data_IF_131762863324
#
_entry.id   IF_131762863324
#
_cell.length_a   1.000
_cell.length_b   1.000
_cell.length_c   1.000
_cell.angle_alpha   90.00
_cell.angle_beta   90.00
_cell.angle_gamma   90.00
#
_symmetry.space_group_name_H-M   'P 1'
#
loop_
_entity.id
_entity.type
_entity.pdbx_description
1 polymer ?
#
# COMPACT_ATOMS: atom_id res chain seq x y z
N UNK A 1 -8.20 -9.43 -0.23
CA UNK A 1 -7.57 -9.34 0.60
C UNK A 1 -6.11 -8.21 -0.22
N UNK A 2 -5.97 -7.03 1.12
CA UNK A 2 -4.27 -6.53 0.88
C UNK A 2 -3.83 -6.89 1.71
N UNK A 3 -2.45 -7.29 1.52
CA UNK A 3 -1.42 -7.35 2.58
C UNK A 3 -0.44 -5.92 2.28
N UNK A 4 0.09 -5.51 3.49
CA UNK A 4 0.91 -4.53 3.30
C UNK A 4 2.09 -4.79 4.11
N UNK A 5 3.39 -4.87 3.86
CA UNK A 5 4.42 -5.11 3.91
C UNK A 5 4.81 -3.96 4.16
N UNK A 6 5.64 -3.98 5.49
CA UNK A 6 5.98 -2.42 5.64
C UNK A 6 7.46 -2.61 6.70
N UNK A 7 8.60 -1.81 6.42
CA UNK A 7 10.01 -1.83 6.78
C UNK A 7 9.81 -0.48 8.33
N UNK A 8 10.20 -0.74 9.29
CA UNK A 8 10.46 -0.42 10.48
C UNK A 8 10.36 -0.63 11.60
N UNK A 9 9.55 -0.19 12.29
CA UNK A 9 9.44 -0.38 13.85
C UNK A 9 7.36 -0.79 13.77
N UNK A 10 6.96 -1.14 14.26
CA UNK A 10 5.16 -1.10 14.68
C UNK A 10 4.46 -0.22 14.80
N UNK A 11 3.58 0.45 14.58
CA UNK A 11 2.76 1.39 14.44
C UNK A 11 2.89 2.21 15.85
N UNK A 12 3.23 3.40 15.53
CA UNK A 12 3.34 4.34 17.08
C UNK A 12 1.87 4.84 17.14
N UNK A 13 1.30 4.94 18.83
CA UNK A 13 0.09 4.93 19.50
C UNK A 13 -0.88 5.56 17.89
N UNK A 14 -0.44 7.43 18.18
CA UNK A 14 -1.21 7.97 17.17
C UNK A 14 -1.67 7.44 15.55
N UNK A 15 -0.34 6.79 14.89
CA UNK A 15 -0.64 6.19 13.83
C UNK A 15 -1.67 5.00 13.87
N UNK A 16 -1.62 4.08 14.70
CA UNK A 16 -2.40 2.93 14.63
C UNK A 16 -3.99 3.18 15.20
N UNK A 17 -4.00 4.44 15.76
CA UNK A 17 -5.45 4.75 16.39
C UNK A 17 -5.66 5.01 15.04
N UNK A 18 -5.66 5.94 14.35
CA UNK A 18 -5.69 6.65 12.96
C UNK A 18 -5.67 5.61 12.01
N UNK A 19 -4.80 4.60 12.08
CA UNK A 19 -5.17 3.64 11.06
C UNK A 19 -6.24 2.75 11.29
N UNK A 20 -5.84 2.09 12.57
CA UNK A 20 -7.51 1.40 12.71
C UNK A 20 -9.11 2.11 12.95
N UNK A 21 -8.86 3.26 12.46
CA UNK A 21 -10.38 3.93 12.41
C UNK A 21 -10.49 3.65 10.96
N UNK A 22 -9.36 3.50 10.36
CA UNK A 22 -9.65 3.37 8.82
C UNK A 22 -10.32 2.09 8.46
N UNK A 23 -9.51 1.08 9.25
CA UNK A 23 -9.38 -0.64 9.04
C UNK A 23 -10.39 -1.04 9.58
N UNK A 24 -11.37 -0.36 10.41
CA UNK A 24 -12.39 -0.98 11.24
C UNK A 24 -14.01 -0.94 9.69
N UNK A 25 -13.44 -0.04 9.08
CA UNK A 25 -14.76 0.26 7.46
C UNK A 25 -13.99 -0.70 6.71
N UNK A 26 -13.21 -0.99 6.56
CA UNK A 26 -12.88 -1.84 5.66
C UNK A 26 -13.75 -3.11 5.08
N UNK A 27 -14.16 -3.91 4.04
CA UNK A 27 -14.66 -4.80 3.60
C UNK A 27 -13.90 -5.68 2.57
N UNK A 28 -14.20 -6.90 2.91
CA UNK A 28 -13.74 -7.99 1.67
C UNK A 28 -13.84 -7.18 0.35
N UNK A 29 -12.85 -7.15 -0.71
CA UNK A 29 -11.68 -7.77 -0.93
C UNK A 29 -10.58 -6.63 -0.34
N UNK A 30 -11.29 -5.40 0.48
CA UNK A 30 -10.01 -4.17 0.31
C UNK A 30 -10.03 -4.48 2.04
N UNK A 31 -9.92 -5.80 2.86
CA UNK A 31 -9.65 -5.90 4.38
C UNK A 31 -7.86 -5.87 4.21
N UNK A 32 -7.56 -5.56 5.14
CA UNK A 32 -6.07 -4.96 5.01
C UNK A 32 -5.38 -6.19 6.44
N UNK A 33 -4.19 -6.35 5.91
CA UNK A 33 -3.10 -7.70 6.58
C UNK A 33 -2.24 -6.58 6.28
N UNK A 34 -1.19 -6.32 8.07
CA UNK A 34 0.03 -5.70 8.17
C UNK A 34 0.79 -6.76 8.52
N UNK A 35 2.07 -6.76 8.03
CA UNK A 35 3.33 -7.71 8.20
C UNK A 35 4.23 -6.44 8.31
N UNK A 36 4.93 -6.09 9.57
CA UNK A 36 6.12 -5.41 9.77
C UNK A 36 7.21 -5.64 10.10
N UNK A 37 8.22 -5.48 9.70
CA UNK A 37 9.67 -6.26 9.29
C UNK A 37 10.81 -5.10 9.64
N UNK A 38 11.27 -5.35 10.68
CA UNK A 38 13.25 -5.21 10.62
C UNK A 38 13.38 -4.16 9.26
N UNK A 39 14.07 -3.30 8.82
CA UNK A 39 14.76 -2.67 7.82
C UNK A 39 15.35 -3.57 6.32
N UNK A 40 16.11 -4.27 7.17
CA UNK A 40 17.35 -5.40 7.20
C UNK A 40 16.68 -6.63 6.64
N UNK A 41 15.76 -7.37 7.52
CA UNK A 41 15.00 -8.08 7.22
C UNK A 41 13.79 -7.89 6.21
N UNK A 42 13.22 -6.66 6.01
CA UNK A 42 12.68 -6.32 4.51
C UNK A 42 13.41 -6.80 4.06
N UNK A 43 14.46 -6.12 3.45
CA UNK A 43 15.18 -6.35 2.24
C UNK A 43 15.64 -7.30 1.78
N UNK A 44 16.28 -8.12 2.63
CA UNK A 44 16.49 -9.75 2.23
C UNK A 44 14.85 -10.05 2.14
N UNK A 45 14.16 -10.17 2.75
CA UNK A 45 12.75 -10.92 2.51
C UNK A 45 12.63 -10.28 0.76
N UNK A 46 12.50 -9.12 0.50
CA UNK A 46 12.01 -9.02 -0.98
C UNK A 46 12.69 -9.15 -2.16
N UNK A 47 14.56 -9.65 -1.69
CA UNK A 47 14.48 -9.89 -2.97
C UNK A 47 14.79 -11.35 -3.30
N UNK A 48 14.54 -12.12 -2.20
CA UNK A 48 14.14 -13.78 -2.19
C UNK A 48 12.67 -13.44 -2.64
N UNK A 49 11.88 -12.55 -2.76
CA UNK A 49 10.47 -12.62 -2.69
C UNK A 49 10.09 -12.97 -4.30
N UNK A 50 9.23 -13.96 -4.98
CA UNK A 50 9.35 -14.78 -6.38
C UNK A 50 8.97 -13.80 -7.23
N UNK A 51 7.68 -13.09 -6.62
CA UNK A 51 7.06 -11.97 -7.46
C UNK A 51 6.37 -12.79 -8.65
N UNK A 52 5.81 -13.45 -8.49
CA UNK A 52 5.18 -14.81 -9.40
C UNK A 52 4.28 -14.55 -10.47
N UNK A 53 3.63 -13.68 -10.37
CA UNK A 53 2.49 -12.44 -10.76
C UNK A 53 0.85 -13.36 -10.57
N UNK A 54 0.94 -13.87 -9.18
CA UNK A 54 -0.35 -14.28 -8.54
C UNK A 54 -0.65 -13.02 -7.76
N UNK A 55 0.02 -11.76 -7.15
CA UNK A 55 -0.46 -10.96 -6.41
C UNK A 55 0.00 -9.64 -7.63
N UNK A 56 -0.98 -8.70 -7.16
CA UNK A 56 -0.26 -7.38 -7.99
C UNK A 56 0.00 -6.37 -7.11
N UNK A 57 1.40 -6.63 -6.98
CA UNK A 57 2.42 -6.26 -6.22
C UNK A 57 2.69 -4.51 -6.37
N UNK A 58 2.32 -3.60 -5.35
CA UNK A 58 2.51 -1.71 -5.45
C UNK A 58 3.44 -1.58 -4.60
N UNK A 59 4.54 -0.99 -4.87
CA UNK A 59 5.58 -0.46 -4.46
C UNK A 59 5.38 1.07 -3.89
N UNK A 60 5.51 1.34 -3.28
CA UNK A 60 5.13 2.68 -2.22
C UNK A 60 6.75 3.72 -2.58
N UNK A 61 7.27 4.66 -3.39
CA UNK A 61 8.59 5.16 -3.85
C UNK A 61 8.15 6.50 -4.13
N UNK A 62 8.74 7.70 -4.09
CA UNK A 62 8.62 8.68 -4.46
C UNK A 62 9.06 8.88 -5.74
N UNK A 63 10.16 8.24 -6.51
CA UNK A 63 10.28 7.59 -7.89
C UNK A 63 9.14 7.43 -8.93
N UNK A 64 8.10 7.24 -7.61
CA UNK A 64 6.73 6.57 -8.87
C UNK A 64 6.32 7.33 -9.50
N UNK A 65 5.27 7.10 -10.25
CA UNK A 65 3.58 7.60 -10.42
C UNK A 65 2.88 8.31 -9.82
N UNK A 66 2.81 9.81 -9.83
CA UNK A 66 1.52 10.36 -9.50
C UNK A 66 0.21 10.02 -9.57
N UNK A 67 -0.67 8.87 -8.95
CA UNK A 67 -2.01 8.87 -9.60
C UNK A 67 -3.03 9.27 -8.93
N UNK A 68 -4.74 9.72 -9.71
CA UNK A 68 -5.56 10.12 -8.32
C UNK A 68 -6.24 8.95 -7.93
N UNK A 69 -7.00 9.34 -6.88
CA UNK A 69 -7.85 8.28 -6.20
C UNK A 69 -8.45 7.46 -6.85
N UNK A 70 -9.25 7.71 -7.75
CA UNK A 70 -10.45 7.10 -8.48
C UNK A 70 -9.13 6.18 -9.90
N UNK A 71 -7.91 6.08 -9.79
CA UNK A 71 -7.52 5.72 -10.42
C UNK A 71 -6.66 4.48 -9.75
N UNK A 72 -6.32 4.58 -8.21
CA UNK A 72 -5.70 3.90 -7.52
C UNK A 72 -7.17 2.87 -7.44
N UNK A 73 -8.26 3.28 -6.96
CA UNK A 73 -9.57 2.41 -7.04
C UNK A 73 -9.76 1.11 -8.06
N UNK A 74 -9.57 2.37 -9.29
CA UNK A 74 -9.59 1.16 -10.56
C UNK A 74 -8.61 0.07 -10.19
N UNK A 75 -7.02 0.74 -10.48
CA UNK A 75 -5.61 -0.49 -10.24
C UNK A 75 -6.34 -1.53 -9.18
N UNK A 76 -6.74 -1.15 -7.98
CA UNK A 76 -7.36 -2.55 -7.00
C UNK A 76 -8.01 -3.27 -7.84
N UNK A 77 -9.50 -2.51 -8.28
CA UNK A 77 -10.67 -3.44 -8.61
C UNK A 77 -10.23 -4.32 -9.90
N UNK A 78 -9.26 -4.25 -10.61
CA UNK A 78 -9.00 -4.46 -11.71
C UNK A 78 -8.33 -6.24 -11.14
N UNK A 79 -6.84 -5.46 -10.28
CA UNK A 79 -6.53 -6.61 -9.35
C UNK A 79 -7.57 -7.61 -8.59
N UNK A 80 -8.14 -7.52 -8.13
CA UNK A 80 -9.32 -8.45 -7.56
C UNK A 80 -9.78 -8.98 -8.64
N UNK A 81 -10.81 -8.49 -9.66
CA UNK A 81 -11.28 -8.55 -10.74
C UNK A 81 -10.55 -10.10 -11.40
N UNK A 82 -9.51 -9.81 -11.27
CA UNK A 82 -8.80 -10.91 -12.26
C UNK A 82 -8.35 -11.84 -11.08
N UNK A 83 -8.52 -12.03 -10.24
CA UNK A 83 -8.78 -13.07 -8.53
C UNK A 83 -7.26 -13.11 -8.21
N UNK A 84 -6.58 -11.90 -7.91
CA UNK A 84 -5.36 -11.81 -7.35
C UNK A 84 -5.62 -10.61 -6.03
N UNK A 85 -4.83 -11.27 -5.59
CA UNK A 85 -4.64 -10.28 -4.30
C UNK A 85 -3.65 -9.14 -4.35
N UNK A 86 -3.89 -8.05 -3.96
CA UNK A 86 -2.52 -6.86 -3.74
C UNK A 86 -1.67 -6.94 -2.18
N UNK A 87 -0.74 -6.14 -3.04
CA UNK A 87 0.61 -6.49 -1.85
C UNK A 87 0.74 -5.02 -1.71
N UNK A 88 0.94 -4.43 -0.98
CA UNK A 88 1.57 -2.50 -1.20
C UNK A 88 2.98 -3.06 -0.19
N UNK A 89 4.30 -2.62 -0.82
CA UNK A 89 5.43 -2.63 -0.17
C UNK A 89 5.63 -0.89 0.29
N UNK A 90 5.55 -0.93 1.67
CA UNK A 90 6.31 0.51 2.26
C UNK A 90 7.70 0.60 3.01
N UNK A 91 8.48 0.93 2.42
CA UNK A 91 9.83 0.95 2.54
C UNK A 91 10.32 1.64 3.70
N UNK A 92 11.33 1.49 4.12
CA UNK A 92 11.87 2.20 5.15
C UNK A 92 12.64 3.30 5.18
N UNK A 93 13.67 4.17 5.79
CA UNK A 93 13.58 5.35 5.54
C UNK A 93 14.49 5.71 4.49
N UNK A 94 15.47 4.62 3.56
CA UNK A 94 15.71 4.61 2.79
C UNK A 94 15.33 3.95 0.98
N UNK A 95 13.57 3.90 1.49
CA UNK A 95 12.86 3.12 0.36
C UNK A 95 13.46 1.82 -0.22
N UNK A 96 13.16 1.51 -1.25
CA UNK A 96 13.37 0.50 -2.19
C UNK A 96 14.58 0.04 -3.30
N UNK A 97 15.40 -0.46 -3.03
CA UNK A 97 16.17 -1.09 -4.14
C UNK A 97 15.50 -0.62 -5.66
N UNK A 98 16.28 -0.80 -6.65
CA UNK A 98 16.02 -0.45 -8.26
C UNK A 98 15.49 -2.10 -8.31
N UNK A 99 16.25 -2.91 -8.17
CA UNK A 99 15.87 -4.17 -8.10
C UNK A 99 14.16 -4.67 -8.05
N UNK A 100 14.15 -3.80 -6.70
CA UNK A 100 12.41 -4.25 -5.65
C UNK A 100 11.52 -3.72 -6.67
N UNK A 101 11.85 -2.16 -7.43
CA UNK A 101 11.48 -1.32 -7.58
C UNK A 101 10.73 -1.76 -9.16
N UNK A 102 11.52 -2.58 -9.57
CA UNK A 102 11.33 -3.36 -11.35
C UNK A 102 10.52 -4.54 -11.35
N UNK A 103 10.73 -5.40 -10.19
CA UNK A 103 9.50 -6.17 -10.12
C UNK A 103 8.20 -5.98 -9.91
N UNK A 104 8.34 -4.80 -8.83
CA UNK A 104 6.83 -4.67 -8.76
C UNK A 104 5.84 -4.34 -9.80
N UNK A 105 4.83 -4.37 -9.91
CA UNK A 105 3.64 -3.99 -10.86
C UNK A 105 3.54 -2.57 -10.97
N UNK A 106 3.53 -1.62 -10.25
CA UNK A 106 3.38 -0.52 -9.69
C UNK A 106 4.32 -0.07 -8.84
N UNK A 107 4.79 1.33 -9.40
CA UNK A 107 5.57 1.80 -8.63
C UNK A 107 4.96 3.06 -8.28
N UNK A 108 4.44 3.35 -6.95
CA UNK A 108 3.14 4.35 -6.41
C UNK A 108 4.22 5.85 -5.85
N UNK A 109 4.05 6.53 -5.83
CA UNK A 109 4.26 8.19 -5.51
C UNK A 109 3.07 8.75 -5.03
N UNK A 110 2.81 9.32 -4.29
CA UNK A 110 1.81 9.69 -3.40
C UNK A 110 1.56 11.81 -4.31
N UNK A 111 3.19 12.00 -3.88
CA UNK A 111 3.47 12.83 -3.89
C UNK A 111 4.85 13.29 -4.57
N UNK A 112 5.04 14.31 -4.56
CA UNK A 112 6.66 14.99 -5.04
C UNK A 112 7.61 15.22 -3.87
N UNK A 113 6.71 15.06 -2.29
CA UNK A 113 6.97 15.36 -1.36
C UNK A 113 7.70 13.97 -0.52
N UNK A 114 8.27 14.24 0.36
CA UNK A 114 9.09 12.77 0.89
C UNK A 114 7.92 13.26 2.33
N UNK A 115 7.52 12.23 3.18
CA UNK A 115 6.95 11.50 4.18
C UNK A 115 7.68 10.46 4.88
N UNK A 116 7.38 10.62 6.34
CA UNK A 116 8.23 9.93 7.41
C UNK A 116 7.13 9.03 7.39
N UNK A 117 7.85 7.60 7.60
CA UNK A 117 6.90 6.05 7.90
C UNK A 117 5.62 6.10 7.98
N UNK A 118 5.34 6.91 9.27
CA UNK A 118 4.14 6.89 9.72
C UNK A 118 2.87 7.60 9.23
N UNK A 119 3.60 8.57 8.65
CA UNK A 119 2.73 9.23 7.67
C UNK A 119 2.32 8.58 6.15
N UNK A 120 3.45 7.92 6.00
CA UNK A 120 2.99 7.19 4.71
C UNK A 120 2.01 6.02 4.91
N UNK A 121 2.32 5.64 6.15
CA UNK A 121 1.07 4.62 6.73
C UNK A 121 0.01 4.43 6.51
N UNK A 122 -0.27 5.71 6.93
CA UNK A 122 -1.85 6.52 7.23
C UNK A 122 -2.59 7.00 5.82
N UNK A 123 -1.66 7.43 4.74
CA UNK A 123 -1.79 7.51 3.85
C UNK A 123 -2.41 6.26 2.86
N UNK A 124 -1.28 5.16 3.25
CA UNK A 124 -1.70 4.16 2.38
C UNK A 124 -3.37 3.51 3.31
N UNK A 125 -3.27 3.29 4.35
CA UNK A 125 -4.97 2.95 5.01
C UNK A 125 -5.76 3.87 4.37
N UNK A 126 -6.09 5.48 4.64
CA UNK A 126 -6.69 6.65 3.79
C UNK A 126 -7.06 6.21 2.58
N UNK A 127 -6.20 5.81 1.88
CA UNK A 127 -6.58 5.85 0.28
C UNK A 127 -6.76 3.97 0.08
N UNK A 128 -6.48 3.55 0.93
CA UNK A 128 -7.47 2.31 0.65
C UNK A 128 -8.82 1.87 0.72
N UNK A 129 -9.53 3.04 2.24
CA UNK A 129 -10.39 3.01 2.40
C UNK A 129 -11.65 4.04 1.16
N UNK A 130 -10.79 4.74 0.64
CA UNK A 130 -11.28 5.58 -0.08
C UNK A 130 -11.41 4.93 -1.19
N UNK A 131 -10.44 4.05 -1.43
CA UNK A 131 -10.69 3.34 -3.06
C UNK A 131 -12.16 2.38 -2.87
N UNK A 132 -11.97 1.81 -1.55
CA UNK A 132 -13.62 1.03 -1.20
C UNK A 132 -14.37 1.71 -1.45
N UNK A 133 -14.31 3.05 -1.34
CA UNK A 133 -15.66 3.76 -1.14
C UNK A 133 -15.67 4.34 -2.34
N UNK A 134 -14.99 4.27 -3.37
CA UNK A 134 -15.28 4.85 -4.52
C UNK A 134 -16.01 3.68 -5.72
N UNK A 135 -15.33 2.21 -5.28
CA UNK A 135 -15.87 0.93 -6.35
C UNK A 135 -16.90 1.56 -5.80
N UNK A 136 -17.32 1.18 -4.43
CA UNK A 136 -18.93 0.85 -4.26
C UNK A 136 -19.39 1.92 -4.25
N UNK A 137 -19.30 3.16 -5.29
CA UNK A 137 -19.73 4.04 -5.08
C UNK A 137 -20.84 5.07 -4.15
N UNK A 138 -19.87 4.85 -3.15
CA UNK A 138 -20.02 5.83 -1.83
C UNK A 138 -19.50 7.32 -1.75
N UNK A 139 -20.24 7.91 -0.74
CA UNK A 139 -20.19 9.51 -0.72
C UNK A 139 -18.68 9.95 -0.22
N UNK A 140 -17.82 9.32 0.16
CA UNK A 140 -16.60 9.74 1.17
C UNK A 140 -15.55 10.27 0.41
N UNK A 141 -15.99 9.65 -1.12
CA UNK A 141 -14.56 10.54 -2.16
C UNK A 141 -15.65 12.06 -2.76
N UNK A 142 -15.08 13.24 -2.75
CA UNK A 142 -15.12 14.13 -3.44
C UNK A 142 -14.16 14.79 -4.28
N UNK A 143 -14.07 15.47 -5.59
CA UNK A 143 -13.54 15.84 -6.39
C UNK A 143 -13.40 17.35 -6.22
#
# INVERSE_FOLDING_TARGET
MIRIIAGGKKHVSWANEVISEYEKRLRKPFDVKWEIFEEEKLNNFLEKWPFSGKDFVIACDERGKNISSPELSNKLNSAFSSGKDVVILIGGAYGFSEKVREKADFVWSFSNLVFPHMIARIIVAEQIYRSQEIANGGKYHHE
#
